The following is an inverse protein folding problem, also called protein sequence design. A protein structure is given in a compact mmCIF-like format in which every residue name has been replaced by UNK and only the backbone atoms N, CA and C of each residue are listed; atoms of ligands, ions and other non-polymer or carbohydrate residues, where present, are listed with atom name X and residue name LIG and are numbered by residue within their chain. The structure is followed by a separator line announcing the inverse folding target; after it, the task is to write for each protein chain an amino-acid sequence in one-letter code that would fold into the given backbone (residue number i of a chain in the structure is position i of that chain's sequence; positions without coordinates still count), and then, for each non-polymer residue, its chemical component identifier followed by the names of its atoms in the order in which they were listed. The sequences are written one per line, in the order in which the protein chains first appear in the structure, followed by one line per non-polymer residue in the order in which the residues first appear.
data_IF_521834793377
#
_entry.id   IF_521834793377
#
_cell.length_a   1.000
_cell.length_b   1.000
_cell.length_c   1.000
_cell.angle_alpha   90.00
_cell.angle_beta   90.00
_cell.angle_gamma   90.00
#
_symmetry.space_group_name_H-M   'P 1'
#
loop_
_entity.id
_entity.type
_entity.pdbx_description
1 polymer ?
#
# COMPACT_ATOMS: atom_id res chain seq x y z
N UNK A 1 -1.94 1.00 0.01
CA UNK A 1 -1.30 2.04 -0.43
C UNK A 1 0.14 1.95 0.57
N UNK A 2 1.00 3.30 -0.33
CA UNK A 2 2.59 3.68 0.37
C UNK A 2 2.02 5.60 0.49
N UNK A 3 2.73 5.83 1.41
CA UNK A 3 2.59 7.13 1.70
C UNK A 3 4.32 7.46 1.94
N UNK A 4 4.92 8.36 1.41
CA UNK A 4 5.96 8.97 1.15
C UNK A 4 5.99 10.35 2.21
N UNK A 5 6.80 10.33 3.32
CA UNK A 5 7.07 11.98 4.64
C UNK A 5 8.20 12.49 4.31
N UNK A 6 8.03 13.71 3.83
CA UNK A 6 9.45 14.19 3.90
C UNK A 6 9.97 15.59 5.11
N UNK A 7 10.81 15.21 5.56
CA UNK A 7 11.41 16.11 6.63
C UNK A 7 12.66 17.06 6.37
N UNK A 8 12.64 17.44 4.89
CA UNK A 8 13.70 18.47 4.35
C UNK A 8 13.35 19.72 4.74
N UNK A 9 14.41 20.61 5.37
CA UNK A 9 14.42 21.92 5.63
C UNK A 9 14.77 22.63 5.09
N UNK A 10 15.33 22.69 4.14
CA UNK A 10 15.47 23.54 3.17
C UNK A 10 14.61 23.20 1.67
N UNK A 11 13.40 24.09 1.14
CA UNK A 11 12.89 23.27 -0.06
C UNK A 11 13.33 24.26 -1.07
N UNK A 12 14.10 23.16 -2.16
CA UNK A 12 13.85 23.92 -3.51
C UNK A 12 12.64 23.41 -3.57
N UNK A 13 11.95 24.11 -5.08
CA UNK A 13 10.55 24.08 -5.86
C UNK A 13 10.81 22.52 -6.25
N UNK A 14 10.73 21.10 -5.92
CA UNK A 14 10.86 19.90 -6.22
C UNK A 14 9.64 19.79 -7.85
N UNK A 15 9.99 19.49 -9.01
CA UNK A 15 9.06 19.01 -10.15
C UNK A 15 8.12 18.40 -9.82
N UNK A 16 6.80 18.78 -10.17
CA UNK A 16 5.62 17.63 -9.79
C UNK A 16 6.34 16.52 -10.89
N UNK A 17 5.94 14.96 -9.60
CA UNK A 17 6.16 13.88 -10.32
C UNK A 17 5.22 13.25 -11.21
N UNK A 18 5.75 13.21 -13.05
CA UNK A 18 4.98 12.56 -13.69
C UNK A 18 5.44 13.74 -15.04
N UNK A 19 5.59 14.32 -15.38
CA UNK A 19 6.52 15.20 -16.72
C UNK A 19 7.21 14.69 -17.62
N UNK A 20 7.37 13.53 -17.94
CA UNK A 20 8.05 12.80 -19.26
C UNK A 20 8.46 11.41 -18.60
N UNK A 21 7.29 10.81 -18.90
CA UNK A 21 6.93 8.99 -19.54
C UNK A 21 6.03 8.10 -19.86
N UNK A 22 5.91 7.07 -20.41
CA UNK A 22 5.35 6.60 -20.54
C UNK A 22 4.05 5.88 -19.27
N UNK A 23 4.82 5.47 -18.58
CA UNK A 23 4.09 4.78 -17.58
C UNK A 23 4.32 5.80 -15.93
N UNK A 24 3.35 6.57 -16.26
CA UNK A 24 3.30 7.65 -15.00
C UNK A 24 2.17 7.23 -13.49
N UNK A 25 3.45 7.00 -12.57
CA UNK A 25 2.96 7.22 -10.95
C UNK A 25 2.13 8.72 -10.65
N UNK A 26 0.67 8.46 -10.23
CA UNK A 26 0.12 9.23 -9.54
C UNK A 26 0.20 9.25 -8.37
N UNK A 27 -0.80 10.65 -7.48
CA UNK A 27 -1.30 10.77 -6.51
C UNK A 27 -2.40 10.82 -5.96
N UNK A 28 -2.71 9.95 -4.90
CA UNK A 28 -4.39 10.33 -4.39
C UNK A 28 -4.07 11.17 -3.25
N UNK A 29 -3.39 11.51 -3.01
CA UNK A 29 -3.21 13.10 -1.78
C UNK A 29 -1.80 13.38 -1.62
N UNK A 30 -1.50 14.93 -1.93
CA UNK A 30 -0.20 15.47 -1.77
C UNK A 30 -0.64 16.52 -0.88
N UNK A 31 -0.55 16.57 0.54
CA UNK A 31 -0.52 17.35 1.54
C UNK A 31 0.45 18.02 2.40
N UNK A 32 0.28 19.22 2.51
CA UNK A 32 1.48 19.77 3.63
C UNK A 32 0.93 20.79 4.35
N UNK A 33 1.60 21.22 5.51
CA UNK A 33 1.28 21.95 6.84
C UNK A 33 2.22 22.99 5.79
N UNK A 34 1.49 24.17 6.20
CA UNK A 34 2.28 25.27 6.23
C UNK A 34 2.66 26.28 6.95
N UNK A 35 3.42 26.52 7.51
CA UNK A 35 4.22 26.92 9.16
C UNK A 35 3.74 28.60 8.72
N UNK A 36 3.30 29.31 8.01
CA UNK A 36 3.33 30.64 7.86
C UNK A 36 2.02 31.08 7.74
N UNK A 37 0.80 30.24 7.22
CA UNK A 37 -0.21 30.31 7.13
C UNK A 37 -0.78 29.59 8.17
N UNK A 38 -0.25 28.57 8.76
CA UNK A 38 -0.86 27.10 9.94
C UNK A 38 -2.10 26.51 9.23
N UNK A 39 -2.19 26.65 8.03
CA UNK A 39 -3.01 26.20 6.96
C UNK A 39 -2.67 24.60 6.17
N UNK A 40 -3.44 23.79 6.54
CA UNK A 40 -3.69 23.02 4.87
C UNK A 40 -3.28 22.85 3.71
N UNK A 41 -2.00 23.09 2.89
CA UNK A 41 -2.53 23.04 1.95
C UNK A 41 -2.14 21.74 0.94
N UNK A 42 -3.64 21.13 0.21
CA UNK A 42 -3.87 20.48 -0.36
C UNK A 42 -4.06 20.53 -1.94
N UNK A 43 -2.98 20.37 -2.14
CA UNK A 43 -2.60 20.24 -3.81
C UNK A 43 -3.83 19.39 -4.47
N UNK A 44 -3.93 18.29 -4.32
CA UNK A 44 -4.55 17.76 -5.23
C UNK A 44 -5.32 16.65 -4.15
N UNK A 45 -6.31 15.76 -4.22
CA UNK A 45 -6.72 14.28 -3.81
C UNK A 45 -8.66 14.52 -3.55
N UNK A 46 -9.31 13.19 -3.43
CA UNK A 46 -9.92 12.96 -2.70
C UNK A 46 -10.24 13.18 -1.67
N UNK A 47 -11.17 12.89 -0.63
CA UNK A 47 -11.13 12.85 1.04
C UNK A 47 -10.17 11.12 1.45
N UNK A 48 -8.98 12.17 1.98
CA UNK A 48 -7.94 10.13 2.43
C UNK A 48 -7.95 10.65 3.81
N UNK A 49 -8.87 9.50 4.52
CA UNK A 49 -8.67 10.14 6.11
C UNK A 49 -7.71 10.06 6.72
N UNK A 50 -6.34 8.76 6.03
CA UNK A 50 -5.24 8.87 6.67
C UNK A 50 -3.80 9.83 6.53
N UNK A 51 -4.34 10.23 5.25
CA UNK A 51 -3.10 11.29 5.18
C UNK A 51 -3.67 12.54 5.97
N UNK A 52 -4.89 12.92 5.53
CA UNK A 52 -5.38 14.21 6.56
C UNK A 52 -5.00 13.96 7.63
N UNK A 53 -5.45 13.59 8.88
CA UNK A 53 -5.33 12.70 9.70
C UNK A 53 -3.89 12.87 10.78
N UNK A 54 -3.03 12.30 9.64
CA UNK A 54 -1.48 12.06 9.95
C UNK A 54 -0.50 13.19 9.92
N UNK A 55 -1.60 14.24 8.61
CA UNK A 55 -0.65 15.70 8.81
C UNK A 55 -1.52 16.41 9.98
N UNK A 56 -2.72 16.08 10.52
CA UNK A 56 -2.90 16.83 11.45
C UNK A 56 -2.13 16.45 12.95
N UNK A 57 -1.72 15.20 13.12
CA UNK A 57 -1.00 14.32 14.12
C UNK A 57 -0.14 15.01 14.63
N UNK A 58 0.69 14.94 13.02
CA UNK A 58 2.34 15.27 13.21
C UNK A 58 2.49 16.73 13.41
N UNK A 59 2.00 17.45 13.55
CA UNK A 59 1.99 19.23 13.87
C UNK A 59 2.41 20.32 13.23
N UNK A 60 2.77 20.95 13.32
CA UNK A 60 2.71 22.14 12.57
C UNK A 60 4.35 22.27 11.60
N UNK A 61 5.19 21.76 11.80
CA UNK A 61 7.13 21.21 11.59
C UNK A 61 6.27 20.91 9.64
N UNK A 62 7.45 21.36 8.98
CA UNK A 62 7.44 21.29 7.83
C UNK A 62 7.41 19.52 7.71
N UNK A 63 6.29 19.11 7.04
CA UNK A 63 6.09 17.92 6.63
C UNK A 63 5.19 17.98 5.66
N UNK A 64 5.57 17.27 4.44
CA UNK A 64 5.14 17.09 3.40
C UNK A 64 4.58 15.50 3.41
N UNK A 65 3.41 14.82 3.26
CA UNK A 65 2.91 13.67 2.47
C UNK A 65 2.50 13.74 1.39
N UNK A 66 2.91 12.56 1.04
CA UNK A 66 2.50 12.06 -0.41
C UNK A 66 1.75 10.93 -0.51
N UNK A 67 0.73 10.44 -0.70
CA UNK A 67 -0.18 9.13 -0.77
C UNK A 67 -0.16 8.58 -2.31
N UNK A 68 0.66 8.09 -2.72
CA UNK A 68 0.96 7.47 -3.78
C UNK A 68 -0.48 5.98 -4.32
N UNK A 69 -1.15 6.42 -5.75
CA UNK A 69 -1.44 5.31 -6.27
C UNK A 69 -0.38 4.66 -6.74
N UNK A 70 -0.36 3.49 -6.51
CA UNK A 70 0.59 2.58 -7.34
C UNK A 70 0.51 2.19 -8.78
N UNK A 71 1.47 2.04 -9.90
CA UNK A 71 1.70 1.33 -10.81
C UNK A 71 0.32 0.33 -11.19
N UNK A 72 -0.71 0.20 -12.03
CA UNK A 72 -1.56 -0.24 -11.84
C UNK A 72 -2.87 -0.28 -10.75
N UNK A 73 -2.90 0.74 -9.95
CA UNK A 73 -3.81 0.93 -8.93
C UNK A 73 -4.33 2.28 -9.14
N UNK A 74 -5.36 2.88 -8.33
CA UNK A 74 -6.02 3.79 -8.79
C UNK A 74 -6.13 4.45 -10.04
N UNK A 75 -5.67 5.35 -10.06
CA UNK A 75 -5.38 6.27 -11.31
C UNK A 75 -4.18 6.28 -12.07
N UNK A 76 -2.89 5.67 -11.19
CA UNK A 76 -1.99 5.52 -12.24
C UNK A 76 -1.89 4.51 -12.87
N UNK A 77 -0.95 5.16 -14.14
CA UNK A 77 -1.06 4.15 -15.53
C UNK A 77 -0.21 2.84 -15.33
N UNK A 78 -1.25 2.04 -16.07
CA UNK A 78 -0.88 0.60 -15.97
C UNK A 78 0.81 0.43 -16.98
N UNK A 79 1.55 -0.21 -16.07
CA UNK A 79 2.88 -1.06 -16.97
C UNK A 79 2.54 -1.13 -18.23
N UNK A 80 3.82 -1.07 -19.12
CA UNK A 80 3.57 -1.58 -20.43
C UNK A 80 4.19 -3.08 -20.40
N UNK A 81 4.96 -3.49 -19.58
CA UNK A 81 5.39 -4.65 -18.99
C UNK A 81 4.45 -5.55 -17.94
N UNK A 82 4.22 -6.74 -18.52
CA UNK A 82 2.98 -7.68 -17.75
C UNK A 82 3.94 -7.87 -15.80
N UNK A 83 5.51 -7.72 -16.09
CA UNK A 83 5.72 -7.57 -14.70
C UNK A 83 5.51 -6.76 -13.21
N UNK A 84 4.95 -7.35 -12.08
CA UNK A 84 4.68 -6.76 -10.94
C UNK A 84 5.12 -7.13 -9.87
N UNK A 85 6.96 -7.89 -10.40
CA UNK A 85 7.56 -8.19 -8.64
C UNK A 85 7.92 -7.20 -7.80
N UNK A 86 7.48 -6.98 -6.71
CA UNK A 86 7.53 -6.33 -5.26
C UNK A 86 8.44 -5.20 -5.13
N UNK A 87 9.82 -5.69 -6.32
CA UNK A 87 10.87 -4.65 -6.11
C UNK A 87 10.62 -3.59 -7.21
N UNK A 88 9.54 -3.62 -8.56
CA UNK A 88 8.90 -2.78 -9.01
C UNK A 88 8.38 -1.44 -8.24
N UNK A 89 7.63 -1.71 -7.72
CA UNK A 89 7.22 -0.99 -6.83
C UNK A 89 7.92 0.13 -5.80
N UNK A 90 9.16 -0.83 -5.12
CA UNK A 90 10.17 0.11 -4.81
C UNK A 90 11.18 0.65 -5.68
N UNK A 91 11.21 0.45 -6.73
CA UNK A 91 11.37 1.63 -7.85
C UNK A 91 10.71 2.54 -8.09
N UNK A 92 9.77 2.58 -8.18
CA UNK A 92 9.07 3.48 -8.43
C UNK A 92 8.94 4.75 -6.94
N UNK A 93 9.07 4.10 -5.91
CA UNK A 93 8.72 4.93 -4.58
C UNK A 93 10.15 5.87 -4.79
N UNK A 94 11.14 5.15 -4.88
CA UNK A 94 12.88 5.49 -5.18
C UNK A 94 12.86 6.32 -6.19
N UNK A 95 12.07 6.21 -6.90
CA UNK A 95 11.88 7.69 -8.54
C UNK A 95 11.68 8.72 -8.13
N UNK A 96 10.83 8.49 -7.02
CA UNK A 96 9.78 9.56 -7.14
C UNK A 96 10.50 10.52 -5.94
N UNK A 97 10.82 9.89 -5.29
CA UNK A 97 11.82 10.54 -3.67
C UNK A 97 12.97 11.26 -4.72
N UNK A 98 14.00 11.01 -5.60
CA UNK A 98 15.12 11.22 -6.37
C UNK A 98 14.47 12.40 -7.40
N UNK A 99 12.93 12.69 -7.65
CA UNK A 99 12.49 13.25 -8.34
C UNK A 99 11.94 14.99 -7.80
N UNK A 100 11.38 14.31 -6.18
CA UNK A 100 10.65 15.22 -5.54
C UNK A 100 12.67 16.13 -4.81
N UNK A 101 13.59 15.94 -4.88
CA UNK A 101 15.02 15.73 -3.78
C UNK A 101 14.72 15.69 -2.45
N UNK A 102 13.92 14.77 -2.26
CA UNK A 102 13.69 14.12 -0.47
C UNK A 102 14.68 13.58 -0.38
N UNK A 103 15.37 14.31 0.65
CA UNK A 103 16.92 13.37 1.10
C UNK A 103 16.40 13.09 2.31
N UNK A 104 15.87 13.77 3.38
CA UNK A 104 15.41 12.76 4.08
C UNK A 104 13.58 12.28 4.41
N UNK A 105 13.35 10.93 4.30
CA UNK A 105 11.88 10.13 4.01
C UNK A 105 11.81 9.36 4.95
N UNK A 106 10.52 8.99 5.23
CA UNK A 106 9.75 8.11 5.91
C UNK A 106 8.68 7.52 4.97
N UNK A 107 8.95 5.73 4.85
CA UNK A 107 7.82 5.26 3.94
C UNK A 107 6.56 4.61 4.69
N UNK A 108 5.40 4.79 4.91
CA UNK A 108 4.26 4.35 5.59
C UNK A 108 3.54 3.26 4.86
N UNK A 109 3.66 1.98 4.88
CA UNK A 109 2.98 1.59 4.08
C UNK A 109 2.27 0.01 4.07
N UNK A 110 1.28 -0.10 3.97
CA UNK A 110 -0.05 -0.66 3.91
C UNK A 110 0.09 -2.60 3.20
N UNK A 111 -0.33 -2.90 4.22
CA UNK A 111 -0.35 -4.77 2.93
C UNK A 111 0.04 -5.05 2.04
N UNK A 112 -0.15 -4.72 0.43
CA UNK A 112 1.07 -5.13 -0.69
C UNK A 112 2.21 -4.08 -0.25
N UNK A 113 1.86 -2.54 0.33
CA UNK A 113 3.30 -1.94 0.24
C UNK A 113 4.18 -2.13 1.85
N UNK A 114 3.45 -2.96 2.54
CA UNK A 114 4.03 -3.40 3.72
C UNK A 114 4.90 -4.32 3.31
N UNK A 115 4.27 -5.61 2.23
CA UNK A 115 5.61 -6.78 1.83
C UNK A 115 6.33 -5.89 0.62
N UNK A 116 5.94 -4.73 0.19
CA UNK A 116 7.18 -3.76 -0.60
C UNK A 116 8.27 -3.66 0.13
N UNK A 117 8.01 -2.88 0.84
CA UNK A 117 8.96 -1.35 1.79
C UNK A 117 9.04 -2.10 2.75
N UNK A 118 8.77 -3.07 3.36
CA UNK A 118 8.83 -3.60 5.11
C UNK A 118 9.30 -5.05 4.50
N UNK A 119 9.06 -5.45 6.44
CA UNK A 119 9.86 -6.49 6.77
C UNK A 119 9.05 -7.89 6.31
N UNK A 120 7.70 -7.33 6.15
CA UNK A 120 6.63 -8.59 6.15
C UNK A 120 6.75 -9.44 4.91
N UNK A 121 7.35 -9.19 3.81
CA UNK A 121 7.81 -9.77 2.72
C UNK A 121 8.51 -10.93 2.93
N UNK A 122 9.73 -10.72 4.03
CA UNK A 122 10.54 -12.05 4.52
C UNK A 122 10.00 -13.02 5.31
N UNK A 123 8.58 -13.02 5.66
CA UNK A 123 8.18 -14.05 6.00
C UNK A 123 7.13 -14.76 5.00
N UNK A 124 7.26 -14.55 3.62
CA UNK A 124 6.76 -14.90 2.61
C UNK A 124 7.55 -15.70 1.71
N UNK A 125 8.07 -16.73 2.26
CA UNK A 125 9.17 -16.91 1.38
C UNK A 125 8.77 -18.82 0.38
N UNK A 126 8.75 -18.62 -0.93
CA UNK A 126 8.04 -19.79 -1.24
C UNK A 126 9.21 -20.18 -2.03
N UNK A 127 8.53 -21.77 -2.89
CA UNK A 127 9.61 -22.47 -4.11
C UNK A 127 9.12 -21.81 -4.99
N UNK A 128 9.81 -21.56 -5.95
CA UNK A 128 10.21 -20.97 -7.01
C UNK A 128 9.23 -21.59 -8.24
N UNK A 129 9.84 -22.73 -9.00
CA UNK A 129 8.76 -23.56 -9.66
C UNK A 129 7.38 -23.56 -9.20
N UNK A 130 6.84 -24.01 -8.09
CA UNK A 130 5.74 -24.23 -7.84
C UNK A 130 4.75 -22.53 -7.88
N UNK A 131 5.63 -21.27 -7.25
CA UNK A 131 4.62 -20.45 -7.79
C UNK A 131 4.61 -19.87 -8.95
N UNK A 132 5.53 -20.21 -9.62
CA UNK A 132 5.65 -19.98 -11.34
C UNK A 132 4.43 -21.02 -12.22
N UNK A 133 4.51 -22.61 -11.84
CA UNK A 133 3.04 -22.62 -12.10
C UNK A 133 1.97 -22.60 -12.01
N UNK A 134 1.65 -22.30 -10.82
CA UNK A 134 0.91 -21.60 -10.41
C UNK A 134 0.41 -19.88 -11.09
N UNK A 135 1.52 -19.23 -10.75
CA UNK A 135 1.23 -18.08 -11.87
C UNK A 135 0.36 -18.60 -13.10
N UNK A 136 0.73 -19.32 -13.79
CA UNK A 136 0.97 -20.01 -15.57
C UNK A 136 -0.58 -20.10 -15.68
N UNK A 137 -0.67 -20.89 -14.71
CA UNK A 137 -2.28 -21.48 -14.41
C UNK A 137 -3.33 -20.45 -14.18
N UNK A 138 -2.80 -19.42 -13.09
CA UNK A 138 -4.33 -18.55 -12.81
C UNK A 138 -4.18 -17.33 -13.62
N UNK A 139 -2.73 -17.19 -14.72
CA UNK A 139 -3.11 -16.06 -15.77
C UNK A 139 -3.80 -16.80 -17.04
N UNK A 140 -3.59 -17.87 -17.50
CA UNK A 140 -4.68 -18.94 -18.03
C UNK A 140 -5.91 -18.74 -17.69
N UNK A 141 -6.30 -19.18 -16.58
CA UNK A 141 -7.79 -18.72 -15.95
C UNK A 141 -8.09 -17.50 -15.54
N UNK A 142 -7.61 -16.51 -15.63
CA UNK A 142 -7.28 -14.75 -16.16
C UNK A 142 -8.24 -14.50 -17.69
N UNK A 143 -7.18 -14.52 -18.27
CA UNK A 143 -7.39 -14.57 -20.20
C UNK A 143 -8.94 -15.50 -20.34
N UNK A 144 -9.31 -16.30 -19.92
CA UNK A 144 -10.65 -16.68 -20.00
C UNK A 144 -12.26 -16.45 -19.48
N UNK A 145 -11.35 -15.41 -18.03
CA UNK A 145 -12.35 -14.71 -17.26
C UNK A 145 -12.63 -13.21 -17.92
N UNK A 146 -14.39 -12.68 -18.01
CA UNK A 146 -14.87 -11.81 -18.21
C UNK A 146 -14.01 -10.93 -17.39
N UNK A 147 -13.65 -9.45 -17.81
CA UNK A 147 -13.99 -8.52 -16.54
C UNK A 147 -15.03 -8.42 -15.24
N UNK A 148 -14.83 -7.64 -14.33
CA UNK A 148 -15.52 -7.63 -13.01
C UNK A 148 -16.57 -6.36 -13.72
N UNK A 149 -17.92 -6.62 -13.27
CA UNK A 149 -18.89 -5.97 -13.41
C UNK A 149 -19.71 -5.13 -12.96
N UNK A 150 -20.41 -4.18 -12.03
CA UNK A 150 -20.99 -4.21 -11.21
C UNK A 150 -22.37 -3.12 -11.88
N UNK A 151 -23.69 -3.31 -11.67
CA UNK A 151 -24.47 -2.05 -12.44
C UNK A 151 -24.88 -0.56 -11.49
N UNK A 152 -24.26 -0.70 -10.23
CA UNK A 152 -24.10 0.28 -9.80
C UNK A 152 -22.41 0.44 -8.78
N UNK A 153 -22.46 1.46 -8.13
CA UNK A 153 -21.30 1.58 -6.96
C UNK A 153 -21.70 0.87 -6.02
N UNK A 154 -23.25 1.42 -5.42
CA UNK A 154 -23.56 0.60 -4.47
C UNK A 154 -23.28 -1.11 -4.60
N UNK A 155 -23.45 -1.56 -5.92
CA UNK A 155 -23.07 -3.53 -6.29
C UNK A 155 -21.46 -3.44 -5.52
N UNK A 156 -20.70 -2.58 -5.90
CA UNK A 156 -18.97 -2.13 -5.77
C UNK A 156 -18.94 -2.58 -4.44
N UNK A 157 -19.26 -1.29 -4.12
CA UNK A 157 -18.98 -1.12 -2.01
C UNK A 157 -19.92 -2.66 -1.07
N UNK A 158 -21.05 -2.95 -1.84
CA UNK A 158 -21.56 -4.21 -1.08
C UNK A 158 -20.23 -5.37 -1.42
N UNK A 159 -20.00 -5.71 -2.45
CA UNK A 159 -19.33 -6.30 -2.99
C UNK A 159 -17.70 -6.38 -2.13
N UNK A 160 -17.23 -4.91 -1.71
CA UNK A 160 -15.98 -5.38 -1.01
C UNK A 160 -16.21 -5.25 0.39
N UNK A 161 -17.42 -4.86 1.09
CA UNK A 161 -17.54 -5.32 2.13
C UNK A 161 -17.88 -6.68 2.74
N UNK A 162 -18.85 -6.94 2.40
CA UNK A 162 -19.29 -8.43 2.37
C UNK A 162 -18.25 -9.63 1.85
N UNK A 163 -18.14 -9.40 0.27
CA UNK A 163 -17.38 -10.83 -0.05
C UNK A 163 -15.77 -10.06 -0.55
N UNK A 164 -14.93 -9.28 -0.01
CA UNK A 164 -13.45 -8.88 -0.04
C UNK A 164 -12.85 -9.73 0.48
N UNK A 165 -11.72 -10.34 0.50
CA UNK A 165 -11.13 -11.02 0.98
C UNK A 165 -10.74 -10.62 3.09
N UNK A 166 -10.88 -9.80 2.92
CA UNK A 166 -10.97 -8.72 4.47
C UNK A 166 -11.77 -8.03 4.61
N UNK A 167 -12.95 -7.88 3.81
CA UNK A 167 -13.90 -6.79 4.12
C UNK A 167 -13.73 -5.50 4.11
N UNK A 168 -14.46 -4.39 4.07
CA UNK A 168 -14.05 -3.35 5.02
C UNK A 168 -16.10 -2.41 5.76
N UNK A 169 -15.95 -2.03 6.39
CA UNK A 169 -17.36 -1.56 6.75
C UNK A 169 -17.69 -0.45 5.81
N UNK A 170 -18.76 -0.57 5.65
CA UNK A 170 -20.27 -0.53 4.54
C UNK A 170 -19.86 1.31 3.88
N UNK A 171 -19.52 1.94 5.55
CA UNK A 171 -19.28 3.38 5.37
C UNK A 171 -18.25 3.95 4.59
N UNK A 172 -17.72 3.19 4.90
CA UNK A 172 -15.97 2.92 4.38
C UNK A 172 -16.15 2.87 3.06
N UNK A 173 -16.75 1.69 2.60
CA UNK A 173 -16.54 1.34 1.16
C UNK A 173 -17.71 2.46 0.22
N UNK A 174 -18.21 3.18 0.65
CA UNK A 174 -19.03 4.26 -0.24
C UNK A 174 -17.84 5.77 -0.55
N UNK A 175 -17.08 5.67 0.57
CA UNK A 175 -16.40 6.33 0.15
C UNK A 175 -15.11 5.98 -0.75
N UNK A 176 -14.02 4.65 -0.46
CA UNK A 176 -13.22 4.44 -1.11
C UNK A 176 -13.58 3.98 -2.39
N UNK A 177 -14.41 2.93 -2.72
CA UNK A 177 -14.55 2.27 -4.05
C UNK A 177 -14.74 3.41 -5.06
N UNK A 178 -15.60 4.36 -4.94
CA UNK A 178 -15.51 5.22 -6.78
C UNK A 178 -14.46 5.60 -7.19
N UNK A 179 -13.44 6.06 -6.12
CA UNK A 179 -12.21 6.30 -7.08
C UNK A 179 -11.72 5.40 -7.69
N UNK A 180 -12.15 3.86 -7.88
CA UNK A 180 -11.27 2.61 -7.98
C UNK A 180 -11.90 2.46 -9.29
N UNK A 181 -12.99 3.18 -9.60
CA UNK A 181 -13.84 2.56 -10.99
C UNK A 181 -13.56 3.66 -12.45
N UNK A 182 -14.46 2.70 -13.14
CA UNK A 182 -14.67 3.14 -14.47
C UNK A 182 -15.60 2.80 -15.36
N UNK A 183 -16.42 3.74 -15.82
CA UNK A 183 -17.76 3.70 -16.95
C UNK A 183 -17.53 2.02 -17.31
N UNK A 184 -18.41 0.92 -17.68
CA UNK A 184 -18.45 0.04 -18.77
C UNK A 184 -19.71 -0.18 -19.10
N UNK A 185 -19.39 -1.18 -19.90
CA UNK A 185 -20.42 -1.34 -21.15
C UNK A 185 -20.37 -3.44 -21.08
N UNK A 186 -22.09 -3.57 -21.00
CA UNK A 186 -22.32 -4.87 -21.00
C UNK A 186 -23.16 -5.30 -21.71
N UNK A 187 -22.71 -6.25 -22.59
CA UNK A 187 -23.56 -6.86 -23.58
C UNK A 187 -24.74 -8.16 -22.33
N UNK A 188 -26.15 -8.06 -22.77
CA UNK A 188 -26.49 -9.45 -21.81
C UNK A 188 -26.67 -10.23 -22.66
N UNK A 189 -27.39 -11.55 -22.31
CA UNK A 189 -26.71 -13.08 -22.70
C UNK A 189 -27.77 -13.26 -24.29
N UNK A 190 -28.96 -12.06 -24.27
CA UNK A 190 -29.83 -11.93 -25.78
C UNK A 190 -28.74 -11.18 -26.51
N UNK A 191 -27.63 -11.51 -26.45
CA UNK A 191 -26.36 -10.50 -27.81
C UNK A 191 -27.11 -9.44 -27.77
N UNK A 192 -28.30 -8.41 -27.66
CA UNK A 192 -28.94 -7.32 -28.20
C UNK A 192 -28.72 -6.28 -26.73
N UNK A 193 -28.99 -6.71 -25.88
CA UNK A 193 -28.92 -5.46 -24.43
C UNK A 193 -27.99 -5.17 -24.03
N UNK A 194 -27.57 -3.79 -23.87
CA UNK A 194 -26.21 -2.93 -23.93
C UNK A 194 -26.79 -2.12 -22.40
N UNK A 195 -26.04 -3.09 -21.32
CA UNK A 195 -26.28 -2.22 -19.85
C UNK A 195 -24.65 -1.48 -19.41
N UNK A 196 -25.24 -0.54 -19.27
CA UNK A 196 -24.17 0.58 -18.21
C UNK A 196 -23.85 0.30 -17.14
N UNK A 197 -22.87 0.58 -16.41
CA UNK A 197 -22.15 0.08 -15.00
C UNK A 197 -20.62 0.76 -14.89
N UNK A 198 -20.15 -0.42 -14.18
CA UNK A 198 -18.95 -0.15 -13.63
C UNK A 198 -17.48 -0.94 -13.61
N UNK A 199 -16.75 -0.88 -13.91
CA UNK A 199 -15.68 -1.73 -13.46
C UNK A 199 -14.15 -1.50 -12.70
N UNK A 200 -13.67 -2.43 -12.31
CA UNK A 200 -12.06 -1.98 -11.71
C UNK A 200 -11.22 -1.24 -12.85
N UNK A 201 -11.06 0.05 -11.93
CA UNK A 201 -9.52 0.91 -12.73
C UNK A 201 -8.06 -0.01 -12.63
N UNK A 202 -8.65 -0.46 -11.32
CA UNK A 202 -7.16 -1.57 -10.91
C UNK A 202 -7.21 -2.53 -12.55
N UNK A 203 -5.28 -2.97 -12.62
CA UNK A 203 -5.37 -3.79 -13.49
C UNK A 203 -6.01 -5.26 -13.03
N UNK A 204 -6.04 -6.24 -13.93
CA UNK A 204 -6.92 -7.38 -13.56
C UNK A 204 -5.78 -8.81 -12.87
N UNK A 205 -4.63 -8.06 -13.82
CA UNK A 205 -3.24 -8.92 -13.50
C UNK A 205 -3.02 -8.97 -11.71
N UNK A 206 -3.71 -7.97 -11.21
CA UNK A 206 -3.51 -7.81 -9.99
C UNK A 206 -4.28 -9.00 -8.93
N UNK A 207 -4.89 -9.49 -9.67
CA UNK A 207 -5.66 -10.43 -9.23
C UNK A 207 -5.02 -11.56 -9.28
N UNK A 208 -4.25 -11.97 -9.65
CA UNK A 208 -2.74 -13.35 -10.06
C UNK A 208 -1.74 -12.86 -9.16
N UNK A 209 -1.18 -14.15 -8.81
CA UNK A 209 -0.08 -14.33 -8.06
C UNK A 209 1.52 -13.55 -9.37
N UNK A 210 2.41 -13.01 -8.66
CA UNK A 210 3.71 -12.60 -9.87
C UNK A 210 3.95 -13.79 -10.47
N UNK A 211 4.70 -13.46 -11.62
CA UNK A 211 5.63 -14.65 -11.96
C UNK A 211 6.86 -14.67 -10.96
N UNK A 212 7.14 -13.63 -10.21
CA UNK A 212 8.43 -13.49 -9.26
C UNK A 212 7.89 -13.60 -8.02
N UNK A 213 8.31 -14.99 -7.26
CA UNK A 213 8.10 -14.57 -5.60
C UNK A 213 9.69 -14.18 -5.24
N UNK A 214 9.85 -14.32 -3.98
CA UNK A 214 10.93 -13.69 -2.85
C UNK A 214 11.46 -15.19 -2.41
N UNK A 215 12.49 -15.90 -2.88
CA UNK A 215 13.34 -17.18 -1.71
C UNK A 215 13.55 -16.39 -0.38
N UNK A 216 13.68 -17.31 0.30
CA UNK A 216 14.60 -16.99 1.70
C UNK A 216 15.83 -16.69 1.72
N UNK A 217 16.57 -16.71 0.54
CA UNK A 217 17.68 -16.08 0.63
C UNK A 217 17.90 -14.73 -0.01
N UNK A 218 17.04 -14.23 -0.73
CA UNK A 218 16.49 -12.83 -1.37
C UNK A 218 16.01 -12.05 0.04
N UNK A 219 15.08 -12.93 0.71
CA UNK A 219 14.47 -12.27 1.46
C UNK A 219 15.27 -11.72 2.99
N UNK A 220 16.57 -12.74 3.29
CA UNK A 220 17.11 -12.49 4.44
C UNK A 220 18.31 -11.21 3.96
N UNK A 221 18.71 -11.42 2.49
CA UNK A 221 19.61 -10.69 1.76
C UNK A 221 18.64 -8.67 2.19
N UNK A 222 17.87 -9.15 1.14
CA UNK A 222 17.03 -7.74 1.67
C UNK A 222 16.93 -7.46 3.21
N UNK A 223 16.29 -7.84 4.17
CA UNK A 223 16.31 -8.15 5.50
C UNK A 223 17.57 -7.56 5.99
N UNK A 224 18.39 -8.14 6.06
CA UNK A 224 20.02 -7.68 6.68
C UNK A 224 19.83 -6.50 6.15
N UNK A 225 20.65 -6.08 5.25
CA UNK A 225 20.84 -4.30 4.97
C UNK A 225 19.57 -3.73 4.98
N UNK A 226 18.40 -4.00 5.85
CA UNK A 226 17.88 -2.50 6.02
C UNK A 226 18.35 -1.83 7.47
N UNK A 227 18.87 -0.48 7.18
CA UNK A 227 19.84 0.23 8.40
C UNK A 227 19.03 0.91 9.16
N UNK A 228 17.60 1.50 8.52
CA UNK A 228 16.84 2.17 9.05
C UNK A 228 15.63 1.69 10.20
N UNK A 229 15.26 2.19 10.84
CA UNK A 229 14.42 1.81 12.24
C UNK A 229 13.12 1.09 11.29
N UNK A 230 12.46 0.30 11.71
CA UNK A 230 10.86 -0.28 11.51
C UNK A 230 9.97 -0.43 12.72
N UNK A 231 9.09 0.11 12.27
CA UNK A 231 8.09 0.22 13.24
C UNK A 231 6.72 -0.59 12.36
N UNK A 232 6.37 -1.56 12.86
CA UNK A 232 5.28 -2.27 12.41
C UNK A 232 3.95 -2.28 13.53
N UNK A 233 2.77 -2.10 12.47
CA UNK A 233 1.29 -2.50 13.57
C UNK A 233 0.64 -3.58 12.81
N UNK A 234 0.48 -4.36 13.56
CA UNK A 234 -0.65 -5.45 13.60
C UNK A 234 -1.60 -5.49 13.85
N UNK A 235 -2.76 -5.65 13.06
CA UNK A 235 -4.15 -5.87 13.29
C UNK A 235 -4.55 -7.14 13.77
N UNK A 236 -5.17 -7.07 15.04
CA UNK A 236 -5.01 -8.52 16.16
C UNK A 236 -6.00 -9.65 15.24
N UNK A 237 -7.17 -9.11 14.26
CA UNK A 237 -7.48 -10.35 13.30
C UNK A 237 -7.43 -9.96 11.86
N UNK A 238 -5.68 -9.55 11.98
CA UNK A 238 -5.56 -9.80 10.42
C UNK A 238 -5.01 -10.62 10.14
N UNK A 239 -4.23 -10.09 8.63
CA UNK A 239 -3.30 -11.27 7.80
C UNK A 239 -3.30 -12.42 8.55
N UNK A 240 -2.24 -12.23 9.39
CA UNK A 240 -1.85 -13.63 10.25
C UNK A 240 -2.60 -14.26 11.27
N UNK A 241 -4.38 -13.56 11.54
CA UNK A 241 -5.02 -14.67 11.53
C UNK A 241 -5.42 -15.25 10.86
N UNK A 242 -5.50 -15.16 9.39
CA UNK A 242 -6.36 -16.24 8.69
C UNK A 242 -5.67 -17.47 8.02
N UNK A 243 -4.00 -17.24 8.22
CA UNK A 243 -2.59 -18.18 7.98
C UNK A 243 -2.94 -19.42 8.83
N UNK A 244 -2.49 -18.91 10.49
CA UNK A 244 -2.40 -19.70 11.23
C UNK A 244 -3.93 -19.95 12.03
N UNK A 245 -5.02 -19.72 11.62
CA UNK A 245 -6.40 -20.21 12.13
C UNK A 245 -6.04 -19.42 13.78
N UNK A 246 -5.53 -18.79 14.48
CA UNK A 246 -5.32 -18.16 15.57
C UNK A 246 -5.35 -16.83 15.71
N UNK A 247 -6.15 -16.47 16.28
CA UNK A 247 -6.34 -14.95 17.51
C UNK A 247 -5.04 -13.72 17.01
N UNK A 248 -4.88 -13.30 15.97
CA UNK A 248 -3.30 -12.71 15.68
C UNK A 248 -2.60 -11.67 16.68
N UNK A 249 -2.64 -12.39 18.09
CA UNK A 249 -1.70 -11.28 19.05
C UNK A 249 -0.46 -11.03 18.37
N UNK A 250 -0.24 -10.23 18.86
CA UNK A 250 1.61 -9.73 18.49
C UNK A 250 2.14 -11.17 18.65
N UNK A 251 3.10 -11.43 17.77
CA UNK A 251 3.54 -13.58 18.61
C UNK A 251 4.21 -12.82 19.80
N UNK A 252 3.72 -14.02 20.38
CA UNK A 252 4.64 -13.93 22.32
C UNK A 252 5.52 -13.73 21.76
N UNK A 253 6.59 -13.62 22.87
CA UNK A 253 8.09 -13.40 23.13
C UNK A 253 9.00 -14.68 22.32
N UNK A 254 8.05 -15.94 22.91
CA UNK A 254 8.63 -17.33 22.47
C UNK A 254 8.48 -17.82 21.10
N UNK A 255 7.33 -16.83 20.30
CA UNK A 255 6.99 -16.94 19.13
C UNK A 255 8.16 -16.38 18.23
N UNK A 256 8.59 -15.06 18.86
CA UNK A 256 9.29 -14.51 18.30
C UNK A 256 10.85 -14.75 18.32
N UNK A 257 10.96 -15.46 19.28
CA UNK A 257 12.22 -16.40 19.76
C UNK A 257 12.93 -17.10 18.57
N UNK A 258 11.51 -17.47 18.18
CA UNK A 258 12.03 -18.73 16.74
C UNK A 258 11.71 -18.09 15.42
N UNK A 259 11.81 -16.57 15.54
CA UNK A 259 12.22 -16.09 14.29
C UNK A 259 13.63 -16.26 13.61
N UNK A 260 13.70 -16.06 12.44
CA UNK A 260 15.21 -16.83 12.01
C UNK A 260 15.95 -15.01 12.80
N UNK A 261 17.29 -15.61 12.94
CA UNK A 261 18.07 -14.13 13.50
C UNK A 261 18.53 -13.42 12.74
N UNK A 262 18.14 -13.52 11.54
CA UNK A 262 18.65 -12.23 10.52
C UNK A 262 17.71 -11.14 10.13
N UNK A 263 15.94 -11.68 11.08
CA UNK A 263 15.24 -10.44 11.26
C UNK A 263 15.66 -9.56 12.58
N UNK A 264 16.46 -8.59 12.22
CA UNK A 264 17.06 -7.22 13.17
C UNK A 264 16.24 -6.66 14.18
N UNK A 265 15.84 -8.21 14.88
CA UNK A 265 15.46 -8.04 16.13
C UNK A 265 15.34 -6.11 16.81
N UNK A 266 16.30 -5.55 17.24
CA UNK A 266 17.17 -4.75 17.31
C UNK A 266 16.22 -3.17 17.01
N UNK A 267 16.28 -3.61 15.52
CA UNK A 267 15.60 -2.17 14.60
C UNK A 267 14.38 -2.36 14.24
N UNK A 268 13.75 -3.03 14.58
CA UNK A 268 12.07 -3.49 14.44
C UNK A 268 11.22 -3.75 15.93
N UNK A 269 10.57 -2.42 15.97
CA UNK A 269 8.84 -2.19 16.91
C UNK A 269 8.70 -3.29 16.43
N UNK A 270 7.50 -3.11 17.32
CA UNK A 270 6.51 -4.38 16.82
C UNK A 270 5.07 -3.83 17.77
N UNK A 271 3.73 -3.15 17.54
CA UNK A 271 2.40 -2.93 18.20
C UNK A 271 1.48 -4.17 17.66
N UNK A 272 0.05 -3.57 18.28
CA UNK A 272 -0.77 -4.50 17.61
C UNK A 272 -2.15 -2.99 18.18
N UNK A 273 -2.97 -3.50 16.98
CA UNK A 273 -4.55 -2.65 17.30
C UNK A 273 -5.17 -3.45 17.25
N UNK A 274 -6.75 -3.78 18.17
CA UNK A 274 -7.95 -4.13 17.57
C UNK A 274 -8.58 -4.07 16.20
N UNK A 275 -9.15 -4.82 15.48
CA UNK A 275 -9.61 -5.04 14.31
C UNK A 275 -8.94 -5.80 12.96
N UNK A 276 -9.51 -5.75 12.45
CA UNK A 276 -9.43 -6.31 10.95
C UNK A 276 -8.01 -6.23 9.84
N UNK A 277 -7.64 -6.59 9.03
CA UNK A 277 -6.25 -6.23 8.07
C UNK A 277 -6.53 -4.68 7.51
N UNK A 278 -7.69 -3.84 7.31
CA UNK A 278 -7.72 -2.50 7.30
C UNK A 278 -7.53 -1.64 7.90
N UNK A 279 -6.69 -1.71 9.40
CA UNK A 279 -7.42 -0.91 10.37
C UNK A 279 -7.01 0.04 9.85
N UNK A 280 -5.67 0.91 9.14
CA UNK A 280 -5.00 2.02 8.97
C UNK A 280 -6.51 3.40 8.27
N UNK A 281 -7.58 2.30 7.90
CA UNK A 281 -8.43 2.67 7.10
C UNK A 281 -10.00 2.77 8.58
N UNK A 282 -9.87 1.61 8.76
CA UNK A 282 -10.92 1.55 9.79
C UNK A 282 -11.25 2.32 10.83
N UNK A 283 -9.38 2.67 11.36
CA UNK A 283 -9.36 2.87 12.71
C UNK A 283 -8.17 3.86 13.00
N UNK A 284 -8.85 4.86 11.90
CA UNK A 284 -7.50 5.68 11.63
C UNK A 284 -6.25 6.53 12.83
N UNK A 285 -7.45 7.31 13.43
CA UNK A 285 -7.42 7.59 14.62
C UNK A 285 -6.30 6.45 15.59
N UNK A 286 -6.71 5.41 15.83
CA UNK A 286 -6.02 4.37 16.90
C UNK A 286 -4.50 4.18 16.31
N UNK A 287 -4.40 3.98 14.39
CA UNK A 287 -3.37 3.85 13.86
C UNK A 287 -2.35 4.78 13.97
N UNK A 288 -2.89 5.76 13.68
CA UNK A 288 -2.39 7.88 13.67
C UNK A 288 -1.40 7.19 15.15
N UNK A 289 -2.03 7.46 16.64
CA UNK A 289 -2.02 7.34 17.74
C UNK A 289 -0.68 6.45 18.27
N UNK A 290 -0.49 5.59 17.45
CA UNK A 290 0.99 4.39 17.76
C UNK A 290 1.83 4.64 17.11
N UNK A 291 1.64 5.69 15.92
CA UNK A 291 2.81 5.63 14.60
C UNK A 291 3.04 6.91 15.00
N UNK A 292 2.18 7.90 15.25
CA UNK A 292 2.99 9.12 15.19
C UNK A 292 3.74 9.76 16.08
N UNK A 293 3.34 9.31 17.66
CA UNK A 293 4.50 9.37 18.45
C UNK A 293 6.08 8.55 17.91
N UNK A 294 5.79 7.70 17.76
CA UNK A 294 7.31 7.11 17.24
C UNK A 294 8.29 7.67 16.09
N UNK A 295 7.37 8.13 15.09
CA UNK A 295 7.69 9.08 14.07
C UNK A 295 8.70 10.28 15.01
N UNK A 296 7.69 10.77 15.41
CA UNK A 296 8.47 12.48 15.97
C UNK A 296 9.72 11.73 16.71
N UNK A 297 9.82 10.56 17.79
CA UNK A 297 11.33 10.44 17.86
C UNK A 297 12.29 9.72 17.27
N UNK A 298 12.22 9.51 16.34
CA UNK A 298 13.18 8.93 14.90
C UNK A 298 14.06 10.11 14.95
N UNK A 299 15.20 10.07 15.48
CA UNK A 299 16.43 10.98 15.16
C UNK A 299 16.90 10.61 13.40
N UNK A 300 16.63 11.79 13.19
CA UNK A 300 17.27 12.15 11.31
C UNK A 300 18.62 10.96 11.02
N UNK A 301 18.69 9.28 10.76
CA UNK A 301 19.91 9.02 11.03
C UNK A 301 19.69 8.82 9.68
N UNK A 302 21.32 8.16 9.65
CA UNK A 302 21.40 8.45 8.15
C UNK A 302 20.55 7.44 7.13
N UNK A 303 20.35 8.05 5.66
CA UNK A 303 19.38 7.49 5.28
C UNK A 303 19.66 6.19 4.23
N UNK A 304 18.81 5.30 4.90
CA UNK A 304 18.94 4.06 3.94
C UNK A 304 18.82 4.04 2.34
N UNK A 305 20.71 3.91 1.98
CA UNK A 305 20.91 4.06 0.45
C UNK A 305 20.60 2.44 0.41
N UNK A 306 20.02 1.96 -0.52
CA UNK A 306 19.36 0.45 -1.44
C UNK A 306 20.73 0.11 -1.93
#
# INVERSE_FOLDING_TARGET
MILILDYDDEYEKGKVPGKGGKDRIKYLARLKYDSDTKEEVKYRGHKARFPELLLEQLGPEPVEILALDLARHGTSDHRTSEDYALCRYIEDADQIVEQLGWQRHAIIAHSLGGATHGAISALYTEEQPQHQLEHITDKKKLLAKRAAFHPTVESVCESRSHRGAYGIAPELAEFLMPRGLRPAERTLEDGKTVVQGWTWLADRLLTIRSAQSMSEDYAKAFMTRITCPVFAVMAEDGLFHFMDGKKSKIPRKKERDGWPDWIHKNKLTLTSVPGKHPVPIEKTPLVASKIVPWILVQDVGEVAKL
#
